data_IF_377497918354
#
_entry.id   IF_377497918354
#
_cell.length_a   1.000
_cell.length_b   1.000
_cell.length_c   1.000
_cell.angle_alpha   90.00
_cell.angle_beta   90.00
_cell.angle_gamma   90.00
#
_symmetry.space_group_name_H-M   'P 1'
#
loop_
_entity.id
_entity.type
_entity.pdbx_description
1 polymer ?
#
# COMPACT_ATOMS: atom_id res chain seq x y z
N UNK A 1 -3.00 -9.12 -6.08
CA UNK A 1 -3.73 -7.87 -5.67
C UNK A 1 -4.78 -7.67 -4.68
N UNK A 2 -4.52 -6.69 -3.71
CA UNK A 2 -4.90 -6.58 -2.64
C UNK A 2 -5.77 -5.23 -2.34
N UNK A 3 -7.15 -5.27 -2.00
CA UNK A 3 -7.57 -3.82 -2.35
C UNK A 3 -8.54 -3.53 -0.86
N UNK A 4 -8.30 -2.77 -0.36
CA UNK A 4 -8.99 -1.94 0.77
C UNK A 4 -9.24 -0.75 0.64
N UNK A 5 -10.24 -0.49 1.62
CA UNK A 5 -10.76 1.16 1.42
C UNK A 5 -10.39 1.80 2.94
N UNK A 6 -10.85 3.18 2.84
CA UNK A 6 -10.03 4.33 3.24
C UNK A 6 -10.18 3.63 5.03
N UNK A 7 -11.01 3.47 5.71
CA UNK A 7 -10.91 2.70 6.71
C UNK A 7 -10.11 2.40 7.19
N UNK A 8 -10.31 1.12 6.24
CA UNK A 8 -9.41 0.19 6.32
C UNK A 8 -8.27 0.43 6.61
N UNK A 9 -7.50 1.12 5.23
CA UNK A 9 -6.15 1.09 5.20
C UNK A 9 -5.64 2.34 6.32
N UNK A 10 -6.34 3.28 6.92
CA UNK A 10 -6.63 4.30 8.27
C UNK A 10 -6.12 3.12 9.33
N UNK A 11 -6.73 2.42 9.68
CA UNK A 11 -6.83 1.31 11.13
C UNK A 11 -5.38 0.46 10.80
N UNK A 12 -5.38 -0.40 9.57
CA UNK A 12 -3.86 -1.49 9.19
C UNK A 12 -3.10 -0.58 8.59
N UNK A 13 -2.68 0.10 8.76
CA UNK A 13 -1.75 0.85 7.90
C UNK A 13 -0.24 0.64 8.01
N UNK A 14 -0.14 0.13 9.31
CA UNK A 14 1.37 -0.43 9.49
C UNK A 14 1.35 -1.34 8.91
N UNK A 15 0.59 -2.41 9.50
CA UNK A 15 0.03 -3.96 8.86
C UNK A 15 0.62 -4.08 7.36
N UNK A 16 -0.71 -2.95 6.51
CA UNK A 16 -0.65 -3.07 5.33
C UNK A 16 1.03 -2.71 4.10
N UNK A 17 2.02 -1.62 4.66
CA UNK A 17 2.66 -1.11 4.63
C UNK A 17 4.21 -2.29 4.69
N UNK A 18 3.59 -3.16 6.27
CA UNK A 18 4.81 -4.21 6.06
C UNK A 18 4.58 -5.61 4.64
N UNK A 19 3.47 -5.19 4.81
CA UNK A 19 3.18 -6.62 3.82
C UNK A 19 3.77 -6.30 2.85
N UNK A 20 3.78 -4.73 1.87
CA UNK A 20 4.12 -4.70 1.10
C UNK A 20 6.30 -4.45 0.89
N UNK A 21 6.32 -4.09 2.08
CA UNK A 21 7.96 -4.31 2.16
C UNK A 21 8.49 -5.64 1.90
N UNK A 22 7.39 -6.90 2.98
CA UNK A 22 8.37 -8.11 2.80
C UNK A 22 7.76 -8.90 1.63
N UNK A 23 7.06 -8.26 0.92
CA UNK A 23 7.13 -8.85 -0.31
C UNK A 23 5.88 -9.84 -0.34
N UNK A 24 4.71 -9.63 0.51
CA UNK A 24 3.50 -10.39 0.74
C UNK A 24 2.91 -9.58 -0.03
N UNK A 25 2.67 -9.12 -0.73
CA UNK A 25 1.61 -7.68 -1.50
C UNK A 25 2.77 -7.50 -2.44
N UNK A 26 2.35 -7.98 -3.64
CA UNK A 26 3.02 -6.88 -5.12
C UNK A 26 2.30 -5.69 -4.86
N UNK A 27 1.33 -4.89 -4.36
CA UNK A 27 0.50 -3.76 -4.15
C UNK A 27 -0.21 -4.23 -3.67
N UNK A 28 -1.12 -2.83 -2.95
CA UNK A 28 -2.59 -2.91 -2.07
C UNK A 28 -2.66 -1.68 -2.70
N UNK A 29 -3.99 -1.88 -2.83
CA UNK A 29 -5.11 -0.77 -3.67
C UNK A 29 -5.88 -0.03 -2.73
N UNK A 30 -6.54 1.38 -2.51
CA UNK A 30 -6.56 1.81 -1.81
C UNK A 30 -7.77 2.65 -2.04
N UNK A 31 -9.40 1.65 -2.01
CA UNK A 31 -10.38 2.39 -2.53
C UNK A 31 -10.83 3.52 -1.45
N UNK A 32 -11.64 4.56 -2.60
CA UNK A 32 -12.40 5.52 -1.71
C UNK A 32 -13.68 5.75 -2.53
N UNK A 33 -15.15 5.57 -1.91
CA UNK A 33 -16.26 5.18 -2.10
C UNK A 33 -16.35 4.35 -3.48
N UNK A 34 -15.56 3.13 -3.50
CA UNK A 34 -15.67 1.94 -4.18
C UNK A 34 -14.99 1.97 -5.63
N UNK A 35 -13.62 3.52 -5.54
CA UNK A 35 -13.55 3.35 -7.11
C UNK A 35 -11.37 3.65 -6.07
N UNK A 36 -11.13 2.91 -6.80
CA UNK A 36 -9.60 3.02 -6.58
C UNK A 36 -8.69 4.74 -6.48
N UNK A 37 -8.16 4.77 -5.51
CA UNK A 37 -7.43 5.89 -5.63
C UNK A 37 -6.31 6.13 -5.30
N UNK A 38 -5.67 5.40 -4.31
CA UNK A 38 -4.12 5.25 -4.61
C UNK A 38 -3.86 4.23 -4.43
N UNK A 39 -2.35 3.77 -4.13
CA UNK A 39 -1.61 1.99 -4.17
C UNK A 39 -1.01 2.26 -3.60
N UNK A 40 -0.46 0.96 -2.48
CA UNK A 40 0.53 1.22 -1.55
C UNK A 40 1.50 0.62 -2.24
N UNK A 41 2.81 0.77 -2.68
CA UNK A 41 4.19 -0.42 -3.54
C UNK A 41 4.79 -0.01 -2.58
N UNK A 42 5.96 -0.79 -2.68
CA UNK A 42 7.16 -1.03 -1.84
C UNK A 42 8.55 -0.10 -2.17
N UNK A 43 8.89 0.31 -1.50
CA UNK A 43 9.97 1.11 -1.91
C UNK A 43 11.44 0.23 -2.82
N UNK A 44 11.09 0.39 -4.33
CA UNK A 44 12.39 -0.43 -4.13
C UNK A 44 13.47 -0.32 -4.47
N UNK A 45 15.17 -0.67 -3.84
CA UNK A 45 16.15 0.08 -3.77
C UNK A 45 16.40 1.13 -4.77
N UNK A 46 17.02 1.98 -4.62
CA UNK A 46 17.49 2.52 -5.74
C UNK A 46 16.68 3.68 -5.47
N UNK A 47 15.69 3.96 -5.27
CA UNK A 47 15.52 5.21 -5.35
C UNK A 47 15.45 6.04 -4.28
N UNK A 48 15.54 6.05 -4.62
CA UNK A 48 15.81 6.59 -3.84
C UNK A 48 15.92 7.58 -3.06
N UNK A 49 15.88 7.87 -3.39
CA UNK A 49 16.08 8.51 -2.58
C UNK A 49 15.52 9.30 -2.17
N UNK A 50 16.11 9.98 -2.56
CA UNK A 50 15.99 10.72 -2.28
C UNK A 50 15.59 11.44 -2.24
N UNK A 51 15.34 11.84 -2.23
CA UNK A 51 15.55 12.41 -1.89
C UNK A 51 15.49 13.09 -2.00
#
# INVERSE_FOLDING_TARGET
>A
MTMVNMLEAKSSLSRLVQAVESGHEPEIVISRNGRPAAKLVPITHGSSEKR
#
